data_IF_593536615233
#
_entry.id   IF_593536615233
#
_cell.length_a   1.000
_cell.length_b   1.000
_cell.length_c   1.000
_cell.angle_alpha   90.00
_cell.angle_beta   90.00
_cell.angle_gamma   90.00
#
_symmetry.space_group_name_H-M   'P 1'
#
loop_
_entity.id
_entity.type
_entity.pdbx_description
1 polymer ?
#
# COMPACT_ATOMS: atom_id res chain seq x y z
N UNK A 1 8.67 16.87 -66.48
CA UNK A 1 9.53 16.72 -65.26
C UNK A 1 10.32 18.29 -64.50
N UNK A 2 10.25 18.69 -63.87
CA UNK A 2 11.08 19.51 -63.17
C UNK A 2 9.97 20.08 -62.06
N UNK A 3 10.68 19.50 -60.76
CA UNK A 3 10.02 19.64 -59.70
C UNK A 3 9.70 21.22 -58.57
N UNK A 4 8.76 21.75 -58.16
CA UNK A 4 8.83 23.04 -57.78
C UNK A 4 9.56 22.32 -56.02
N UNK A 5 9.70 23.70 -55.98
CA UNK A 5 11.37 24.48 -55.13
C UNK A 5 10.57 24.65 -53.58
N UNK A 6 11.08 23.24 -52.79
CA UNK A 6 11.16 23.19 -51.12
C UNK A 6 10.91 24.35 -50.70
N UNK A 7 10.10 25.02 -49.76
CA UNK A 7 9.89 26.18 -48.75
C UNK A 7 9.96 25.65 -47.13
N UNK A 8 9.67 24.31 -46.98
CA UNK A 8 9.58 23.57 -45.98
C UNK A 8 10.84 23.31 -44.73
N UNK A 9 11.71 24.27 -44.98
CA UNK A 9 12.98 23.60 -43.91
C UNK A 9 12.71 24.26 -42.54
N UNK A 10 11.16 24.40 -41.79
CA UNK A 10 11.95 25.34 -40.84
C UNK A 10 10.29 25.29 -39.88
N UNK A 11 9.80 24.24 -40.32
CA UNK A 11 8.26 23.69 -39.39
C UNK A 11 8.44 22.62 -38.43
N UNK A 12 9.43 21.71 -38.76
CA UNK A 12 9.54 20.36 -37.67
C UNK A 12 10.06 20.85 -36.06
N UNK A 13 10.49 22.14 -36.15
CA UNK A 13 10.46 22.68 -34.38
C UNK A 13 9.44 23.45 -34.11
N UNK A 14 8.63 23.19 -34.49
CA UNK A 14 7.26 24.57 -33.77
C UNK A 14 6.02 23.19 -33.54
N UNK A 15 6.00 23.05 -32.17
CA UNK A 15 4.99 22.81 -31.22
C UNK A 15 3.60 22.80 -32.15
N UNK A 16 2.66 23.67 -32.77
CA UNK A 16 1.57 24.52 -33.37
C UNK A 16 2.22 23.93 -34.93
N UNK A 17 2.77 22.99 -35.50
CA UNK A 17 2.96 22.44 -37.05
C UNK A 17 2.07 21.89 -36.81
N UNK A 18 0.94 21.06 -36.48
CA UNK A 18 0.13 20.15 -36.67
C UNK A 18 -1.62 20.60 -36.28
N UNK A 19 -1.15 22.32 -36.58
CA UNK A 19 -2.60 22.50 -36.22
C UNK A 19 -2.64 23.49 -38.03
N UNK A 20 -1.93 23.30 -38.34
CA UNK A 20 -1.51 24.39 -39.67
C UNK A 20 -0.79 23.53 -40.91
N UNK A 21 -1.77 23.08 -41.89
CA UNK A 21 -1.17 22.17 -43.10
C UNK A 21 -0.16 22.86 -44.09
N UNK A 22 -0.35 24.34 -44.05
CA UNK A 22 0.84 25.22 -44.49
C UNK A 22 0.99 26.56 -43.84
N UNK A 23 2.80 27.10 -43.75
CA UNK A 23 2.69 28.60 -43.81
C UNK A 23 1.82 29.16 -44.05
N UNK A 24 0.96 29.16 -45.18
CA UNK A 24 -0.41 29.89 -46.06
C UNK A 24 -1.59 29.69 -45.22
N UNK A 25 -1.88 28.50 -44.87
CA UNK A 25 -2.87 28.34 -44.15
C UNK A 25 -2.78 29.48 -42.49
N UNK A 26 -1.67 29.16 -41.98
CA UNK A 26 -1.40 29.80 -40.88
C UNK A 26 -1.64 31.29 -41.03
N UNK A 27 -1.29 31.88 -42.28
CA UNK A 27 -1.10 33.15 -42.41
C UNK A 27 -2.71 33.32 -42.95
N UNK A 28 -3.42 32.61 -43.32
CA UNK A 28 -5.05 32.91 -43.79
C UNK A 28 -6.13 32.82 -42.25
N UNK A 29 -5.37 32.42 -41.52
CA UNK A 29 -6.06 31.74 -40.19
C UNK A 29 -5.94 33.63 -39.02
N UNK A 30 -4.76 33.53 -39.48
CA UNK A 30 -4.26 34.91 -38.67
C UNK A 30 -4.73 35.78 -38.80
N UNK A 31 -5.00 36.32 -40.40
CA UNK A 31 -5.39 37.26 -41.02
C UNK A 31 -7.01 37.17 -40.56
N UNK A 32 -7.45 36.17 -40.55
CA UNK A 32 -9.14 36.06 -40.69
C UNK A 32 -9.28 36.31 -38.72
N UNK A 33 -8.34 36.50 -38.18
CA UNK A 33 -8.42 36.92 -36.92
C UNK A 33 -8.51 38.27 -36.76
N UNK A 34 -8.02 39.11 -37.23
CA UNK A 34 -7.50 40.35 -37.96
C UNK A 34 -8.59 40.84 -38.25
N UNK A 35 -9.26 40.21 -39.21
CA UNK A 35 -10.53 40.89 -39.54
C UNK A 35 -12.11 40.79 -38.94
N UNK A 36 -12.11 39.98 -38.26
CA UNK A 36 -13.08 39.42 -37.00
C UNK A 36 -12.95 40.70 -35.77
N UNK A 37 -12.44 40.66 -35.45
CA UNK A 37 -11.47 41.98 -34.55
C UNK A 37 -12.06 43.63 -34.85
N UNK A 38 -12.21 43.38 -36.37
CA UNK A 38 -12.67 44.78 -36.90
C UNK A 38 -14.30 45.17 -37.14
N UNK A 39 -14.66 43.39 -37.67
CA UNK A 39 -16.17 43.78 -37.57
C UNK A 39 -17.16 43.77 -36.19
N UNK A 40 -16.68 43.35 -34.83
CA UNK A 40 -17.15 43.63 -33.89
C UNK A 40 -17.06 45.06 -33.13
N UNK A 41 -16.68 46.29 -33.90
CA UNK A 41 -16.58 47.74 -33.66
C UNK A 41 -17.06 48.72 -34.49
N UNK A 42 -18.01 48.46 -35.70
CA UNK A 42 -18.62 49.16 -36.46
C UNK A 42 -20.04 48.92 -36.55
N UNK A 43 -21.04 49.10 -35.90
CA UNK A 43 -22.54 49.12 -35.95
C UNK A 43 -23.61 50.25 -35.23
N UNK A 44 -22.69 51.01 -35.74
CA UNK A 44 -23.59 52.67 -35.67
C UNK A 44 -22.89 53.45 -36.34
N UNK A 45 -24.25 53.82 -37.05
CA UNK A 45 -24.33 55.16 -37.91
C UNK A 45 -23.47 56.54 -38.45
N UNK A 46 -23.38 56.83 -39.79
CA UNK A 46 -23.87 57.74 -40.25
C UNK A 46 -22.95 59.11 -39.93
N UNK A 47 -22.63 60.16 -40.90
CA UNK A 47 -23.07 61.69 -40.97
C UNK A 47 -21.93 62.63 -41.17
N UNK A 48 -21.38 63.32 -42.31
CA UNK A 48 -20.75 63.99 -43.12
C UNK A 48 -20.23 65.27 -42.30
N UNK A 49 -19.03 65.59 -42.61
CA UNK A 49 -18.78 66.80 -42.97
C UNK A 49 -17.42 67.65 -42.38
N UNK A 50 -16.13 68.17 -42.63
CA UNK A 50 -14.68 68.88 -42.50
C UNK A 50 -14.72 69.59 -41.01
N UNK A 51 -13.67 69.38 -40.57
CA UNK A 51 -13.07 70.97 -40.40
C UNK A 51 -11.66 70.67 -39.50
N UNK A 52 -10.69 71.14 -39.40
CA UNK A 52 -9.34 71.16 -38.64
C UNK A 52 -9.82 71.79 -37.16
N UNK A 53 -9.08 71.25 -36.33
CA UNK A 53 -8.64 72.14 -35.21
C UNK A 53 -7.67 70.82 -34.13
N UNK A 54 -6.57 71.19 -33.67
CA UNK A 54 -5.66 70.48 -32.71
C UNK A 54 -6.21 70.43 -30.88
N UNK A 55 -6.42 69.33 -30.57
CA UNK A 55 -6.08 69.69 -29.14
C UNK A 55 -6.75 68.51 -28.34
N UNK A 56 -5.86 67.86 -27.46
CA UNK A 56 -6.32 66.88 -26.21
C UNK A 56 -7.46 65.61 -26.10
N UNK A 57 -6.53 64.57 -26.19
CA UNK A 57 -6.93 64.21 -24.69
C UNK A 57 -6.58 62.72 -25.09
N UNK A 58 -5.23 62.29 -24.33
CA UNK A 58 -5.28 60.63 -24.72
C UNK A 58 -5.93 59.73 -23.58
N UNK A 59 -6.93 59.27 -23.84
CA UNK A 59 -7.99 58.38 -22.58
C UNK A 59 -7.25 56.80 -23.03
N UNK A 60 -6.57 56.96 -21.94
CA UNK A 60 -5.91 55.68 -21.93
C UNK A 60 -6.74 54.11 -21.52
N UNK A 61 -7.40 53.44 -22.33
CA UNK A 61 -8.03 52.58 -22.33
C UNK A 61 -6.61 51.19 -21.74
N UNK A 62 -6.11 51.21 -20.09
CA UNK A 62 -5.38 50.49 -19.67
C UNK A 62 -5.84 49.88 -18.69
N UNK A 63 -7.10 50.21 -18.52
CA UNK A 63 -7.91 49.30 -17.00
C UNK A 63 -8.31 47.39 -17.39
N UNK A 64 -8.41 47.15 -18.12
CA UNK A 64 -9.04 45.81 -18.21
C UNK A 64 -8.27 44.73 -18.72
N UNK A 65 -6.85 44.63 -18.51
CA UNK A 65 -6.10 43.46 -19.14
C UNK A 65 -5.66 42.96 -17.89
N UNK A 66 -5.49 43.70 -16.46
CA UNK A 66 -5.61 42.96 -14.96
C UNK A 66 -6.70 42.19 -13.86
N UNK A 67 -7.88 42.08 -14.81
CA UNK A 67 -9.01 41.45 -14.45
C UNK A 67 -8.96 40.39 -14.50
N UNK A 68 -8.31 40.19 -16.04
CA UNK A 68 -8.25 38.85 -16.62
C UNK A 68 -7.06 38.06 -16.23
N UNK A 69 -6.08 38.70 -15.98
CA UNK A 69 -4.19 38.01 -15.36
C UNK A 69 -5.25 38.06 -14.08
N UNK A 70 -6.33 38.52 -12.86
CA UNK A 70 -6.50 38.13 -11.99
C UNK A 70 -7.04 37.14 -11.52
N UNK A 71 -8.49 37.50 -12.32
CA UNK A 71 -9.22 36.01 -12.67
C UNK A 71 -8.38 34.78 -13.16
N UNK A 72 -7.14 34.70 -13.99
CA UNK A 72 -6.79 33.22 -14.28
C UNK A 72 -5.68 33.00 -13.11
N UNK A 73 -5.35 34.00 -12.70
CA UNK A 73 -4.10 33.60 -11.00
C UNK A 73 -5.34 33.17 -9.99
N UNK A 74 -6.50 33.27 -9.72
CA UNK A 74 -7.55 32.61 -9.22
C UNK A 74 -8.30 31.83 -9.11
N UNK A 75 -8.15 31.29 -10.50
CA UNK A 75 -8.40 30.15 -11.15
C UNK A 75 -7.29 28.96 -11.09
N UNK A 76 -6.33 29.05 -11.55
CA UNK A 76 -4.77 28.46 -10.92
C UNK A 76 -4.76 28.35 -9.58
N UNK A 77 -5.02 29.76 -8.82
CA UNK A 77 -4.89 28.85 -7.17
C UNK A 77 -5.99 28.28 -6.28
N UNK A 78 -7.18 28.34 -6.93
CA UNK A 78 -8.16 27.38 -6.65
C UNK A 78 -7.95 25.95 -7.12
N UNK A 79 -7.60 25.62 -8.38
CA UNK A 79 -7.60 24.76 -9.39
C UNK A 79 -6.45 23.92 -8.17
N UNK A 80 -5.27 24.91 -7.98
CA UNK A 80 -3.94 23.96 -7.07
C UNK A 80 -4.75 24.01 -6.04
N UNK A 81 -5.45 24.25 -5.23
CA UNK A 81 -5.87 24.19 -3.70
C UNK A 81 -6.92 22.83 -3.91
N UNK A 82 -7.72 22.86 -5.35
CA UNK A 82 -8.33 21.47 -5.48
C UNK A 82 -7.68 20.31 -5.06
N UNK A 83 -6.64 20.26 -6.32
CA UNK A 83 -5.57 19.55 -6.51
C UNK A 83 -4.81 18.83 -4.92
N UNK A 84 -4.91 20.19 -4.23
CA UNK A 84 -4.00 19.90 -2.72
C UNK A 84 -5.10 18.92 -2.25
N UNK A 85 -6.35 19.26 -2.05
CA UNK A 85 -7.66 18.96 -1.21
C UNK A 85 -7.15 17.36 -1.29
N UNK A 86 -7.84 17.24 -2.94
CA UNK A 86 -7.89 15.39 -3.63
C UNK A 86 -6.59 14.58 -3.22
N UNK A 87 -5.38 15.09 -3.19
CA UNK A 87 -4.40 14.85 -2.43
C UNK A 87 -4.46 14.33 -1.12
N UNK A 88 -4.53 15.60 -0.34
CA UNK A 88 -5.07 15.13 0.97
C UNK A 88 -6.16 14.16 1.22
N UNK A 89 -7.25 14.29 1.17
CA UNK A 89 -8.41 13.13 0.59
C UNK A 89 -7.79 12.12 0.85
N UNK A 90 -6.80 11.41 -0.67
CA UNK A 90 -6.44 10.28 -1.08
C UNK A 90 -5.26 10.00 0.15
N UNK A 91 -4.81 10.28 0.24
CA UNK A 91 -3.79 9.94 1.74
C UNK A 91 -4.75 10.10 2.76
N UNK A 92 -5.42 10.34 3.46
CA UNK A 92 -6.62 10.30 4.57
C UNK A 92 -7.40 8.63 4.27
N UNK A 93 -7.55 8.57 3.58
CA UNK A 93 -8.40 7.43 2.44
C UNK A 93 -7.43 6.12 2.39
N UNK A 94 -5.91 6.12 2.01
CA UNK A 94 -4.86 4.91 2.12
C UNK A 94 -4.47 4.82 3.41
N UNK A 95 -4.04 6.10 4.23
CA UNK A 95 -3.60 5.86 5.56
C UNK A 95 -4.41 6.33 6.89
N UNK A 96 -5.05 6.21 6.96
CA UNK A 96 -6.23 6.60 7.61
C UNK A 96 -5.92 7.57 8.98
N UNK A 97 -4.96 8.65 8.28
CA UNK A 97 -4.52 9.60 9.20
C UNK A 97 -4.94 11.25 8.71
N UNK A 98 -4.76 12.12 9.76
CA UNK A 98 -5.24 13.75 9.72
C UNK A 98 -4.59 14.44 10.23
N UNK A 99 -4.43 15.42 9.89
CA UNK A 99 -3.95 17.05 10.73
C UNK A 99 -4.88 18.23 11.08
N UNK A 100 -6.58 17.45 10.50
CA UNK A 100 -7.65 18.52 10.35
C UNK A 100 -7.90 17.83 11.92
N UNK A 101 -8.00 18.76 13.00
CA UNK A 101 -9.30 18.44 14.02
C UNK A 101 -10.54 19.39 14.06
N UNK A 102 -10.64 20.09 12.91
CA UNK A 102 -12.14 20.51 12.68
C UNK A 102 -13.64 20.03 13.10
N UNK A 103 -14.45 20.46 13.34
CA UNK A 103 -15.64 19.69 13.62
C UNK A 103 -16.31 19.10 12.53
N UNK A 104 -16.75 17.68 12.69
CA UNK A 104 -17.13 16.87 11.61
C UNK A 104 -18.28 17.76 10.31
N UNK A 105 -18.61 18.01 11.52
CA UNK A 105 -19.96 18.94 10.50
C UNK A 105 -19.53 19.89 9.22
N UNK A 106 -18.16 21.00 9.42
CA UNK A 106 -17.68 21.57 8.61
C UNK A 106 -16.80 21.17 7.27
N UNK A 107 -16.71 19.54 7.69
CA UNK A 107 -16.21 18.72 6.29
C UNK A 107 -16.86 18.69 5.28
N UNK A 108 -16.29 18.59 4.16
CA UNK A 108 -17.37 17.85 3.09
C UNK A 108 -17.20 16.65 2.83
N UNK A 109 -18.38 15.84 3.11
CA UNK A 109 -18.24 14.25 3.15
C UNK A 109 -18.23 13.13 1.82
N UNK A 110 -17.79 14.19 0.90
CA UNK A 110 -17.54 13.47 0.09
C UNK A 110 -16.10 12.84 -0.09
N UNK A 111 -15.86 11.64 -0.21
CA UNK A 111 -14.77 10.88 -0.35
C UNK A 111 -13.67 10.83 0.86
N UNK A 112 -14.23 11.28 1.93
CA UNK A 112 -12.97 11.14 3.38
C UNK A 112 -13.64 9.75 3.95
N UNK A 113 -12.67 9.62 4.75
CA UNK A 113 -12.73 7.78 5.67
C UNK A 113 -13.60 8.34 6.38
N UNK A 114 -14.36 7.52 7.05
CA UNK A 114 -15.96 7.80 8.35
C UNK A 114 -14.32 8.21 9.41
N UNK A 115 -13.56 8.11 9.58
CA UNK A 115 -12.36 7.56 11.41
C UNK A 115 -10.90 7.91 10.48
N UNK A 116 -10.53 8.53 11.45
CA UNK A 116 -8.88 8.78 11.16
C UNK A 116 -8.36 8.99 12.40
N UNK A 117 -6.69 8.40 12.55
CA UNK A 117 -5.96 9.20 13.93
C UNK A 117 -5.55 10.10 13.38
N UNK A 118 -5.95 11.34 14.42
CA UNK A 118 -5.36 12.82 14.05
C UNK A 118 -4.06 12.50 15.20
N UNK A 119 -2.72 13.11 14.36
CA UNK A 119 -1.83 13.35 14.54
C UNK A 119 -1.34 14.64 15.56
N UNK A 120 -1.68 14.97 17.01
CA UNK A 120 -1.50 16.46 17.40
C UNK A 120 -0.70 16.68 17.32
N UNK A 121 0.84 15.78 17.57
CA UNK A 121 1.86 16.67 17.94
C UNK A 121 2.79 16.98 16.39
N UNK A 122 1.87 16.77 15.42
CA UNK A 122 2.54 16.63 13.81
C UNK A 122 1.91 18.16 13.61
N UNK A 123 0.61 18.10 13.92
CA UNK A 123 -0.18 18.94 13.56
C UNK A 123 -0.07 20.54 14.07
N UNK A 124 0.88 20.25 15.38
CA UNK A 124 1.10 21.54 16.64
C UNK A 124 2.74 22.11 15.57
N UNK A 125 3.35 21.43 14.98
CA UNK A 125 4.78 21.63 14.41
C UNK A 125 4.86 22.67 13.32
N UNK A 126 3.26 22.08 12.48
CA UNK A 126 3.16 22.25 11.59
C UNK A 126 2.53 23.71 11.27
N UNK A 127 2.85 24.93 11.94
CA UNK A 127 2.23 26.29 11.95
C UNK A 127 1.09 26.70 10.91
N UNK A 128 0.13 25.73 11.53
CA UNK A 128 -1.41 25.76 10.37
C UNK A 128 -1.70 25.39 9.99
N UNK A 129 -0.57 24.63 9.14
CA UNK A 129 -0.90 23.23 8.01
C UNK A 129 -2.02 22.35 8.59
N UNK A 130 -3.08 22.15 8.27
CA UNK A 130 -4.26 21.05 8.84
C UNK A 130 -4.22 20.20 7.77
N UNK A 131 -3.72 19.94 6.75
CA UNK A 131 -3.82 18.97 5.66
C UNK A 131 -2.52 18.46 5.44
N UNK A 132 -2.71 17.11 4.90
CA UNK A 132 -1.44 16.59 4.52
C UNK A 132 -1.17 16.50 2.89
N UNK A 133 -0.19 16.43 2.66
CA UNK A 133 0.89 16.23 1.12
C UNK A 133 2.20 15.61 1.12
N UNK A 134 2.44 15.66 0.19
CA UNK A 134 3.18 14.62 -0.65
C UNK A 134 4.54 14.70 0.31
N UNK A 135 4.72 15.78 0.49
CA UNK A 135 6.39 16.31 1.17
C UNK A 135 6.15 16.03 3.23
N UNK A 136 4.67 15.99 3.61
CA UNK A 136 4.24 15.79 5.03
C UNK A 136 4.29 14.72 5.14
N UNK A 137 3.91 13.64 3.84
CA UNK A 137 3.10 12.38 4.47
C UNK A 137 4.35 11.41 4.76
N UNK A 138 5.25 11.02 4.64
CA UNK A 138 6.57 10.22 5.24
C UNK A 138 6.56 10.34 6.36
N UNK A 139 7.14 11.80 7.58
CA UNK A 139 6.83 12.04 8.45
C UNK A 139 5.55 11.67 9.12
N UNK A 140 4.10 11.93 9.11
CA UNK A 140 2.91 11.52 9.46
C UNK A 140 2.89 10.21 9.22
N UNK A 141 3.13 9.03 8.53
CA UNK A 141 3.27 7.83 8.36
C UNK A 141 3.88 7.31 9.62
N UNK A 142 5.13 7.51 9.50
CA UNK A 142 6.37 7.59 10.60
C UNK A 142 5.54 7.77 11.85
N UNK A 143 5.14 8.80 12.46
CA UNK A 143 4.45 9.13 13.57
C UNK A 143 3.05 8.35 14.01
N UNK A 144 2.80 7.96 12.67
CA UNK A 144 1.40 7.12 13.15
C UNK A 144 1.43 5.76 13.79
N UNK A 145 2.61 5.50 13.13
CA UNK A 145 3.97 4.02 13.21
C UNK A 145 4.00 3.93 14.60
N UNK A 146 4.51 4.46 15.35
CA UNK A 146 5.16 5.13 16.81
C UNK A 146 3.81 5.29 17.42
N UNK A 147 2.94 5.52 17.55
CA UNK A 147 1.49 5.52 18.32
C UNK A 147 1.13 4.27 19.13
N UNK A 148 1.25 4.02 20.56
CA UNK A 148 1.51 2.99 21.13
C UNK A 148 0.09 2.66 21.46
N UNK A 149 -1.02 3.42 21.09
CA UNK A 149 -2.21 3.26 21.25
C UNK A 149 -3.20 4.28 20.10
N UNK A 150 -2.60 3.97 19.07
CA UNK A 150 -3.68 4.87 18.15
C UNK A 150 -4.82 5.29 17.97
N UNK A 151 -5.70 4.23 18.74
CA UNK A 151 -7.16 4.16 19.05
C UNK A 151 -7.53 5.19 19.84
N UNK A 152 -6.91 5.72 21.04
CA UNK A 152 -6.85 6.99 21.60
C UNK A 152 -7.20 8.17 20.81
N UNK A 153 -6.50 8.05 19.66
CA UNK A 153 -6.60 9.31 18.78
C UNK A 153 -7.40 9.45 17.68
N UNK A 154 -8.55 8.39 17.65
CA UNK A 154 -9.14 8.34 16.92
C UNK A 154 -10.24 9.80 16.81
N UNK A 155 -10.70 10.28 15.72
CA UNK A 155 -11.54 11.46 15.23
C UNK A 155 -12.44 10.97 14.06
N UNK A 156 -13.90 10.91 14.09
CA UNK A 156 -14.82 10.54 13.40
C UNK A 156 -14.49 12.36 12.03
N UNK A 157 -14.48 11.78 11.18
CA UNK A 157 -14.09 12.74 9.90
C UNK A 157 -15.99 13.17 9.14
N UNK A 158 -16.65 12.34 9.74
CA UNK A 158 -18.01 12.70 9.00
C UNK A 158 -19.18 12.95 10.05
N UNK A 159 -20.48 13.60 9.74
CA UNK A 159 -21.31 13.88 10.75
C UNK A 159 -22.18 12.69 11.50
N UNK A 160 -22.04 10.93 11.05
CA UNK A 160 -22.39 10.10 10.95
C UNK A 160 -23.00 10.10 12.44
N UNK A 161 -24.45 9.69 12.91
CA UNK A 161 -24.99 9.54 13.90
C UNK A 161 -24.62 8.24 14.54
N UNK A 162 -24.13 6.63 13.93
CA UNK A 162 -23.73 5.42 14.12
C UNK A 162 -22.75 5.51 14.24
N UNK A 163 -22.37 4.76 15.71
CA UNK A 163 -20.79 4.21 15.77
C UNK A 163 -20.38 3.19 14.90
N UNK A 164 -19.62 3.79 13.73
CA UNK A 164 -18.60 2.62 12.81
C UNK A 164 -17.13 1.94 13.59
N UNK A 165 -17.76 0.89 14.52
CA UNK A 165 -16.74 -0.11 14.84
C UNK A 165 -16.06 -0.62 13.58
N UNK A 166 -16.40 -0.80 12.59
CA UNK A 166 -15.47 -1.27 11.78
C UNK A 166 -14.44 -0.18 11.61
N UNK A 167 -14.50 0.84 11.23
CA UNK A 167 -13.79 2.34 10.56
C UNK A 167 -12.98 2.30 12.28
N UNK A 168 -13.65 2.10 13.20
CA UNK A 168 -12.54 2.31 14.17
C UNK A 168 -11.57 1.27 14.59
N UNK A 169 -11.77 0.38 14.26
CA UNK A 169 -10.69 -0.81 14.50
C UNK A 169 -10.12 -0.97 13.39
N UNK A 170 -10.50 -0.20 12.40
CA UNK A 170 -9.11 -0.35 10.87
C UNK A 170 -8.53 1.27 11.01
N UNK A 171 -8.66 2.16 11.61
CA UNK A 171 -7.73 3.06 11.83
C UNK A 171 -7.01 3.08 13.33
N UNK A 172 -7.89 2.54 13.97
CA UNK A 172 -7.22 2.08 15.41
C UNK A 172 -6.18 0.97 15.14
N UNK A 173 -5.58 0.70 14.26
CA UNK A 173 -5.65 -0.81 14.22
C UNK A 173 -3.81 -0.39 14.57
N UNK A 174 -3.26 -1.10 16.15
CA UNK A 174 -2.10 -1.28 16.65
C UNK A 174 -0.90 -1.68 16.47
N UNK A 175 -1.15 -2.61 15.51
CA UNK A 175 -0.18 -3.69 15.00
C UNK A 175 0.33 -3.35 13.71
N UNK A 176 1.26 -2.73 13.38
CA UNK A 176 2.15 -2.04 12.49
C UNK A 176 1.96 -2.91 11.18
N UNK A 177 2.55 -4.18 10.93
CA UNK A 177 2.38 -4.90 10.11
C UNK A 177 1.00 -4.74 9.50
N UNK A 178 0.11 -5.39 9.76
CA UNK A 178 -1.52 -5.72 9.61
C UNK A 178 -2.13 -4.20 9.27
N UNK A 179 -1.52 -3.15 9.59
CA UNK A 179 -1.57 -1.55 8.98
C UNK A 179 -1.05 -1.19 7.80
N UNK A 180 0.16 -1.45 7.65
CA UNK A 180 0.82 -1.27 6.71
C UNK A 180 0.39 -2.09 5.11
N UNK A 181 0.10 -3.40 5.37
CA UNK A 181 -0.73 -4.12 4.84
C UNK A 181 -2.35 -3.27 4.10
N UNK A 182 -3.01 -3.04 5.04
CA UNK A 182 -4.12 -2.63 5.51
C UNK A 182 -4.24 -1.03 4.18
N UNK A 183 -3.02 -0.41 4.39
CA UNK A 183 -2.64 0.62 3.69
C UNK A 183 -2.21 0.45 2.18
N UNK A 184 -1.74 -0.41 1.76
CA UNK A 184 -1.06 -1.28 0.90
C UNK A 184 -2.36 -1.35 -0.27
N UNK A 185 -3.33 -2.09 0.57
CA UNK A 185 -4.69 -2.51 0.23
C UNK A 185 -5.19 -1.18 -0.54
N UNK A 186 -5.70 -0.22 0.33
CA UNK A 186 -6.23 1.01 -0.17
C UNK A 186 -5.54 2.00 -0.89
N UNK A 187 -4.44 1.99 -1.17
CA UNK A 187 -3.88 2.23 -1.81
C UNK A 187 -3.62 1.62 -3.20
N UNK A 188 -3.77 0.26 -3.57
CA UNK A 188 -4.12 -0.44 -4.74
C UNK A 188 -5.39 -0.17 -5.41
N UNK A 189 -6.09 -0.28 -4.15
CA UNK A 189 -7.66 0.00 -4.80
C UNK A 189 -7.92 1.61 -5.38
N UNK A 190 -7.25 2.68 -4.22
CA UNK A 190 -7.14 4.47 -5.63
C UNK A 190 -6.32 4.48 -6.61
N UNK A 191 -5.50 3.35 -7.23
CA UNK A 191 -4.77 3.19 -8.30
C UNK A 191 -5.83 3.16 -9.04
N UNK A 192 -6.46 2.18 -8.68
CA UNK A 192 -7.98 2.01 -10.04
C UNK A 192 -8.73 2.88 -9.83
N UNK A 193 -9.06 3.74 -9.37
CA UNK A 193 -10.44 4.95 -8.43
C UNK A 193 -10.03 6.46 -9.44
N UNK A 194 -9.04 6.51 -8.87
CA UNK A 194 -8.30 7.87 -9.06
C UNK A 194 -8.07 8.46 -10.54
N UNK A 195 -8.34 9.95 -10.73
CA UNK A 195 -7.73 10.30 -11.65
C UNK A 195 -6.60 10.32 -12.35
N UNK A 196 -6.09 10.14 -14.17
CA UNK A 196 -4.37 10.34 -13.58
C UNK A 196 -3.56 11.39 -13.51
N UNK A 197 -4.16 12.23 -13.08
CA UNK A 197 -3.85 13.07 -12.54
C UNK A 197 -2.94 12.90 -11.16
N UNK A 198 -3.68 12.28 -10.31
CA UNK A 198 -3.66 11.77 -9.03
C UNK A 198 -2.74 10.24 -9.10
N UNK A 199 -2.75 9.84 -9.99
CA UNK A 199 -2.37 8.22 -9.82
C UNK A 199 -0.54 8.02 -9.66
N UNK A 200 0.29 8.80 -9.95
CA UNK A 200 1.42 9.00 -9.30
C UNK A 200 1.68 9.33 -7.90
N UNK A 201 0.54 9.87 -7.54
CA UNK A 201 0.57 9.97 -6.22
C UNK A 201 -0.02 8.70 -5.02
N UNK A 202 -0.99 8.30 -5.80
CA UNK A 202 -1.34 7.44 -5.45
C UNK A 202 -0.12 5.84 -5.44
N UNK A 203 0.73 5.90 -6.40
CA UNK A 203 1.80 4.85 -6.42
C UNK A 203 2.83 5.28 -5.88
N UNK A 204 3.03 6.31 -5.49
CA UNK A 204 3.87 6.68 -4.34
C UNK A 204 3.47 6.30 -2.98
N UNK A 205 2.50 6.97 -2.81
CA UNK A 205 1.47 6.05 -1.35
C UNK A 205 1.53 4.73 -1.40
N UNK A 206 1.43 3.71 -2.40
CA UNK A 206 1.86 2.70 -2.59
C UNK A 206 3.05 1.71 -2.33
N UNK A 207 4.44 2.69 -2.41
CA UNK A 207 5.72 2.66 -2.23
C UNK A 207 6.04 3.00 -0.88
N UNK A 208 5.40 4.42 -0.25
CA UNK A 208 5.75 4.48 0.24
C UNK A 208 5.03 3.46 2.04
N UNK A 209 4.40 2.87 1.68
CA UNK A 209 3.63 1.74 2.46
C UNK A 209 4.92 0.49 2.39
N UNK A 210 5.14 0.26 1.42
CA UNK A 210 6.48 -0.91 1.07
C UNK A 210 7.63 -0.45 2.13
N UNK A 211 7.91 1.15 1.79
CA UNK A 211 9.33 1.55 2.12
C UNK A 211 9.43 1.23 3.71
N UNK A 212 7.99 1.98 4.78
CA UNK A 212 8.31 1.49 5.91
C UNK A 212 7.53 0.33 6.45
N UNK A 213 7.38 -0.65 5.84
CA UNK A 213 7.43 -1.86 6.18
C UNK A 213 8.87 -2.71 6.58
N UNK A 214 9.60 -2.36 4.94
CA UNK A 214 10.89 -2.71 5.19
C UNK A 214 11.45 -2.17 6.52
N UNK A 215 11.31 -0.84 6.99
CA UNK A 215 12.17 -0.12 7.68
C UNK A 215 12.11 -0.65 9.15
N UNK A 216 9.75 -1.51 9.37
CA UNK A 216 9.37 -1.92 10.25
C UNK A 216 9.89 -3.24 10.70
N UNK A 217 10.66 -3.87 9.69
CA UNK A 217 11.27 -5.13 9.43
C UNK A 217 13.13 -5.09 9.75
N UNK A 218 13.49 -3.67 10.00
CA UNK A 218 15.23 -3.48 9.76
C UNK A 218 15.49 -2.92 11.13
N UNK A 219 13.97 -2.20 11.97
CA UNK A 219 14.47 -1.59 13.05
C UNK A 219 13.34 -2.38 14.06
N UNK A 220 12.70 -3.05 14.15
CA UNK A 220 11.86 -3.43 15.07
C UNK A 220 11.82 -2.71 16.08
N UNK A 221 13.12 -2.39 17.22
CA UNK A 221 13.47 -2.24 18.45
C UNK A 221 12.65 -0.65 18.55
N UNK A 222 12.32 0.33 17.61
CA UNK A 222 11.71 1.36 17.95
C UNK A 222 10.17 0.80 17.74
N UNK A 223 9.61 0.08 17.23
CA UNK A 223 8.10 -0.26 17.84
C UNK A 223 7.93 -0.94 19.37
N UNK A 224 7.97 -0.33 20.31
CA UNK A 224 7.65 -0.62 21.51
C UNK A 224 6.27 -1.31 21.98
N UNK A 225 6.65 -2.55 22.54
CA UNK A 225 5.80 -3.83 22.99
C UNK A 225 5.15 -4.27 22.01
N UNK A 226 6.03 -4.26 20.86
CA UNK A 226 5.22 -5.05 19.55
C UNK A 226 6.51 -6.06 18.77
N UNK A 227 6.06 -7.11 18.56
CA UNK A 227 6.67 -8.15 17.71
C UNK A 227 6.63 -8.35 16.51
N UNK A 228 7.06 -7.49 15.72
CA UNK A 228 6.83 -7.36 14.17
C UNK A 228 6.96 -8.54 13.44
N UNK A 229 8.10 -9.65 13.55
CA UNK A 229 7.89 -10.76 12.83
C UNK A 229 7.03 -11.81 13.38
N UNK A 230 6.62 -11.73 14.48
CA UNK A 230 5.35 -12.16 14.48
C UNK A 230 3.85 -12.21 13.99
N UNK A 231 3.64 -11.14 13.86
CA UNK A 231 2.95 -9.73 13.02
C UNK A 231 2.65 -10.49 11.74
N UNK A 232 4.22 -10.45 10.92
CA UNK A 232 4.45 -11.12 9.62
C UNK A 232 3.64 -12.68 9.53
N UNK A 233 4.21 -12.99 10.53
CA UNK A 233 3.92 -14.58 10.39
C UNK A 233 2.22 -14.51 10.70
N UNK A 234 1.64 -14.32 11.62
CA UNK A 234 0.19 -14.25 12.30
C UNK A 234 -0.82 -13.59 10.25
N UNK A 235 0.20 -12.44 9.67
CA UNK A 235 -0.52 -12.20 8.72
C UNK A 235 -0.45 -12.99 7.76
N UNK A 236 0.28 -13.98 7.08
CA UNK A 236 0.12 -14.91 6.45
C UNK A 236 -0.35 -16.31 6.72
N UNK A 237 -0.59 -16.50 8.28
CA UNK A 237 -1.38 -17.26 8.56
C UNK A 237 -2.73 -17.25 8.76
N UNK A 238 -3.60 -15.79 8.83
CA UNK A 238 -4.68 -15.41 8.51
C UNK A 238 -4.92 -15.18 7.03
N UNK A 239 -3.90 -15.52 6.34
CA UNK A 239 -4.26 -15.39 4.90
C UNK A 239 -4.62 -16.27 4.39
N UNK A 240 -3.49 -17.48 5.05
CA UNK A 240 -3.96 -18.93 4.22
C UNK A 240 -5.26 -19.63 4.56
N UNK A 241 -5.69 -18.77 6.17
CA UNK A 241 -7.23 -19.46 6.57
C UNK A 241 -8.53 -18.62 6.25
N UNK A 242 -8.05 -17.60 5.47
CA UNK A 242 -9.11 -16.58 4.69
C UNK A 242 -9.02 -16.75 2.77
N UNK A 243 -9.11 -15.68 2.06
CA UNK A 243 -9.30 -16.10 0.63
C UNK A 243 -7.90 -14.94 0.21
N UNK A 244 -6.94 -14.08 0.87
CA UNK A 244 -6.41 -13.38 0.81
C UNK A 244 -5.18 -13.92 0.89
N UNK A 245 -4.39 -14.84 0.10
CA UNK A 245 -3.26 -15.41 0.22
C UNK A 245 -2.07 -14.80 -0.89
N UNK A 246 -2.90 -14.61 -2.36
CA UNK A 246 -2.39 -13.72 -3.35
C UNK A 246 -2.29 -12.39 -2.79
N UNK A 247 -2.90 -12.01 -2.24
CA UNK A 247 -3.00 -10.45 -2.32
C UNK A 247 -1.40 -9.80 -0.72
N UNK A 248 -1.32 -11.08 0.25
CA UNK A 248 -0.41 -11.19 1.51
C UNK A 248 0.58 -11.23 0.09
N UNK A 249 0.86 -12.51 -0.64
CA UNK A 249 1.93 -12.61 -0.97
C UNK A 249 2.54 -11.50 -2.05
N UNK A 250 1.29 -10.80 -2.49
CA UNK A 250 2.07 -9.50 -3.59
C UNK A 250 2.72 -8.49 -2.80
N UNK A 251 2.54 -7.83 -1.56
CA UNK A 251 2.77 -7.53 -0.89
C UNK A 251 4.12 -7.81 -0.13
N UNK A 252 4.02 -8.83 0.52
CA UNK A 252 5.56 -9.55 1.12
C UNK A 252 6.55 -9.68 -0.19
N UNK A 253 6.09 -9.88 -1.76
CA UNK A 253 6.88 -10.14 -2.41
C UNK A 253 7.49 -7.99 -3.01
N UNK A 254 6.64 -7.08 -3.13
CA UNK A 254 7.62 -5.75 -3.10
C UNK A 254 8.37 -5.70 -2.04
N UNK A 255 7.82 -5.74 -0.44
CA UNK A 255 8.55 -5.87 0.72
C UNK A 255 9.93 -6.41 0.51
N UNK A 256 9.87 -7.82 0.12
CA UNK A 256 11.16 -8.65 -0.12
C UNK A 256 12.19 -7.83 -0.99
N UNK A 257 11.50 -7.65 -2.07
CA UNK A 257 12.57 -6.76 -2.86
C UNK A 257 13.00 -5.17 -2.63
N UNK A 258 12.65 -4.64 -1.82
CA UNK A 258 12.89 -3.39 -1.54
C UNK A 258 14.32 -3.94 -0.38
N UNK A 259 13.98 -5.09 0.19
CA UNK A 259 14.79 -5.31 1.67
C UNK A 259 16.18 -6.07 1.14
N UNK A 260 15.70 -6.68 -0.22
CA UNK A 260 17.04 -7.07 -1.30
C UNK A 260 17.90 -5.91 -1.78
N UNK A 261 16.99 -4.98 -2.15
CA UNK A 261 17.54 -3.30 -2.77
C UNK A 261 18.68 -3.02 -1.97
N UNK A 262 18.36 -2.86 -0.80
CA UNK A 262 19.39 -2.08 0.30
C UNK A 262 19.69 -3.10 1.89
N UNK A 263 20.64 -3.62 1.92
CA UNK A 263 21.08 -4.25 3.19
C UNK A 263 22.09 -3.82 4.13
N UNK A 264 22.04 -2.24 4.26
CA UNK A 264 23.30 -1.47 4.82
C UNK A 264 22.58 -1.83 6.27
N UNK A 265 21.29 -1.93 6.75
CA UNK A 265 20.92 -1.95 8.06
C UNK A 265 21.17 -3.46 8.50
N UNK A 266 20.41 -4.15 7.92
CA UNK A 266 20.47 -5.78 8.43
C UNK A 266 20.37 -6.29 6.74
N UNK A 267 21.06 -7.89 7.14
CA UNK A 267 20.88 -8.55 5.86
C UNK A 267 19.38 -9.00 5.99
N UNK A 268 18.90 -9.77 4.79
CA UNK A 268 17.48 -10.17 4.50
C UNK A 268 17.44 -11.30 5.54
N UNK A 269 18.47 -12.58 5.82
CA UNK A 269 18.63 -12.94 6.73
C UNK A 269 18.30 -13.44 7.76
N UNK A 270 19.16 -11.55 8.64
CA UNK A 270 18.71 -11.47 10.00
C UNK A 270 16.99 -11.31 10.35
N UNK A 271 16.71 -10.80 8.92
CA UNK A 271 15.49 -10.41 9.38
C UNK A 271 14.33 -11.22 9.13
N UNK A 272 14.79 -12.87 8.55
CA UNK A 272 13.69 -13.81 8.21
C UNK A 272 14.01 -15.06 9.53
N UNK A 273 15.26 -14.71 9.66
CA UNK A 273 15.52 -15.70 10.78
C UNK A 273 14.61 -15.96 12.33
N UNK A 274 14.48 -14.37 12.70
CA UNK A 274 13.13 -14.38 13.66
C UNK A 274 11.93 -14.98 13.50
N UNK A 275 11.73 -14.91 11.86
CA UNK A 275 10.51 -15.57 11.55
C UNK A 275 10.64 -16.84 11.77
N UNK A 276 11.37 -17.48 11.04
CA UNK A 276 11.61 -19.10 11.38
C UNK A 276 11.39 -19.67 12.87
N UNK A 277 12.10 -18.89 13.54
CA UNK A 277 12.24 -19.20 15.38
C UNK A 277 11.31 -19.16 15.92
N UNK A 278 9.97 -17.91 15.56
CA UNK A 278 8.70 -18.17 16.30
C UNK A 278 7.85 -19.51 15.37
N UNK A 279 7.97 -19.05 14.34
CA UNK A 279 7.14 -20.36 13.37
C UNK A 279 7.87 -21.62 13.59
N UNK A 280 8.83 -22.25 14.15
CA UNK A 280 9.63 -23.02 14.72
C UNK A 280 8.74 -23.52 16.04
N UNK A 281 8.42 -22.47 17.02
CA UNK A 281 8.61 -22.35 18.50
C UNK A 281 6.81 -22.80 18.57
N UNK A 282 6.10 -22.36 16.94
CA UNK A 282 4.38 -22.48 17.27
C UNK A 282 4.84 -23.88 16.38
N UNK A 283 5.38 -24.50 15.80
CA UNK A 283 4.94 -25.86 15.40
C UNK A 283 5.14 -27.08 16.08
N UNK A 284 6.58 -26.95 16.91
CA UNK A 284 6.99 -27.82 18.15
C UNK A 284 5.64 -28.59 18.66
N UNK A 285 4.92 -27.79 19.00
CA UNK A 285 3.56 -28.86 19.95
C UNK A 285 2.14 -28.78 19.16
N UNK A 286 2.37 -28.94 17.88
CA UNK A 286 1.48 -29.00 17.71
C UNK A 286 1.43 -30.79 16.88
N UNK A 287 0.10 -31.03 16.61
CA UNK A 287 -0.05 -32.94 16.41
C UNK A 287 -1.10 -32.55 14.93
N UNK A 288 -0.61 -34.14 14.76
CA UNK A 288 -1.68 -34.77 13.06
C UNK A 288 -2.79 -33.91 13.00
N UNK A 289 -3.61 -34.08 14.04
CA UNK A 289 -4.88 -33.89 13.85
C UNK A 289 -5.11 -32.16 13.74
N UNK A 290 -4.42 -31.69 13.88
CA UNK A 290 -5.06 -30.12 14.56
C UNK A 290 -4.74 -29.63 13.11
N UNK A 291 -5.82 -28.54 13.10
CA UNK A 291 -6.31 -27.79 11.63
C UNK A 291 -4.95 -26.98 11.17
N UNK A 292 -4.22 -26.54 12.14
CA UNK A 292 -3.33 -25.49 12.90
C UNK A 292 -1.87 -25.70 11.83
N UNK A 293 -1.93 -27.14 11.92
CA UNK A 293 -0.52 -27.65 11.50
C UNK A 293 -0.75 -27.45 9.88
N UNK A 294 -1.26 -27.82 9.32
CA UNK A 294 -1.88 -27.77 8.15
C UNK A 294 -1.90 -26.13 7.20
N UNK A 295 -2.41 -25.42 7.90
CA UNK A 295 -2.06 -23.85 7.33
C UNK A 295 -0.21 -23.65 7.77
N UNK A 296 0.04 -23.92 8.30
CA UNK A 296 1.73 -23.61 8.77
C UNK A 296 2.52 -24.11 7.77
N UNK A 297 2.35 -25.39 7.47
CA UNK A 297 2.66 -26.65 6.15
C UNK A 297 2.62 -25.57 4.95
N UNK A 298 1.36 -25.03 4.35
CA UNK A 298 1.23 -24.42 3.49
C UNK A 298 2.24 -22.67 3.17
N UNK A 299 2.39 -22.24 4.98
CA UNK A 299 3.52 -21.28 4.77
C UNK A 299 4.80 -21.70 4.86
N UNK A 300 5.12 -23.21 5.48
CA UNK A 300 6.22 -23.33 4.61
C UNK A 300 6.37 -23.99 3.50
N UNK A 301 5.61 -23.96 2.57
CA UNK A 301 5.71 -24.58 1.30
C UNK A 301 5.91 -23.05 0.59
N UNK A 302 5.06 -22.13 0.86
CA UNK A 302 5.36 -20.60 0.38
C UNK A 302 7.02 -20.51 0.77
N UNK A 303 7.41 -21.19 1.37
CA UNK A 303 8.70 -20.02 2.10
C UNK A 303 9.65 -21.18 1.35
N UNK A 304 9.39 -22.11 0.84
CA UNK A 304 10.14 -22.71 0.11
C UNK A 304 9.98 -22.85 -1.00
N UNK A 305 9.15 -22.29 -2.19
CA UNK A 305 8.66 -21.92 -2.92
C UNK A 305 9.32 -20.27 -3.58
N UNK A 306 9.50 -19.66 -2.52
CA UNK A 306 10.03 -18.29 -2.41
C UNK A 306 11.88 -18.32 -2.51
N UNK A 307 11.97 -17.77 -3.84
CA UNK A 307 13.30 -17.86 -3.98
C UNK A 307 14.86 -17.19 -2.65
N UNK A 308 13.98 -16.26 -2.01
CA UNK A 308 14.99 -15.37 -1.28
C UNK A 308 14.92 -15.96 -0.03
N UNK A 309 13.80 -16.37 -0.10
CA UNK A 309 13.45 -17.13 1.56
C UNK A 309 13.81 -18.62 1.56
N UNK A 310 13.97 -18.88 0.50
CA UNK A 310 14.09 -20.46 0.19
C UNK A 310 15.51 -20.98 0.77
N UNK A 311 16.10 -19.71 0.29
CA UNK A 311 18.34 -19.49 0.55
C UNK A 311 18.28 -19.76 1.49
N UNK A 312 17.83 -18.14 2.60
CA UNK A 312 17.83 -18.32 3.85
C UNK A 312 17.42 -19.65 4.75
N UNK A 313 16.26 -20.34 4.41
CA UNK A 313 15.46 -20.93 5.01
C UNK A 313 16.71 -22.52 5.04
N UNK A 314 17.15 -22.43 3.77
CA UNK A 314 18.32 -23.57 3.83
C UNK A 314 19.66 -23.70 4.59
N UNK A 315 20.11 -21.93 5.06
CA UNK A 315 21.28 -22.16 5.99
C UNK A 315 19.71 -22.36 7.38
N UNK A 316 19.35 -22.13 7.69
CA UNK A 316 18.34 -22.25 8.67
C UNK A 316 18.36 -23.22 9.34
N UNK A 317 17.90 -24.03 8.41
CA UNK A 317 17.68 -25.56 9.22
C UNK A 317 18.74 -26.64 8.90
N UNK A 318 19.75 -26.00 8.90
CA UNK A 318 21.59 -26.94 8.96
C UNK A 318 21.37 -27.12 10.69
N UNK A 319 21.97 -28.45 10.92
CA UNK A 319 21.80 -29.25 12.16
C UNK A 319 23.00 -28.17 12.81
N UNK A 320 22.58 -27.35 14.01
CA UNK A 320 24.01 -27.02 14.52
C UNK A 320 25.13 -27.68 15.30
N UNK A 321 25.28 -29.07 15.14
CA UNK A 321 26.29 -30.21 15.12
C UNK A 321 25.69 -31.56 13.90
N UNK A 322 26.47 -31.32 12.62
CA UNK A 322 25.89 -32.51 11.86
C UNK A 322 26.28 -33.87 12.14
N UNK A 323 26.99 -34.11 12.95
CA UNK A 323 27.64 -35.67 13.60
C UNK A 323 26.68 -35.66 14.52
N UNK A 324 25.60 -34.93 14.97
CA UNK A 324 24.37 -35.50 15.89
C UNK A 324 23.24 -35.79 15.44
N UNK A 325 22.96 -36.82 15.28
CA UNK A 325 21.60 -37.12 14.46
C UNK A 325 20.17 -36.62 15.71
N UNK A 326 20.73 -36.63 16.68
CA UNK A 326 19.10 -35.35 17.42
C UNK A 326 19.17 -34.16 17.21
N UNK A 327 20.31 -33.51 16.71
CA UNK A 327 20.57 -32.14 16.25
C UNK A 327 19.91 -31.77 14.61
N UNK A 328 19.76 -32.53 14.13
CA UNK A 328 18.36 -33.16 13.32
C UNK A 328 16.84 -32.34 13.47
N UNK A 329 16.86 -33.61 14.44
CA UNK A 329 15.32 -33.18 14.98
C UNK A 329 15.48 -31.95 15.56
N UNK A 330 16.34 -31.16 15.84
CA UNK A 330 15.54 -29.58 16.42
C UNK A 330 16.11 -28.87 15.36
N UNK A 331 16.30 -29.15 13.87
CA UNK A 331 15.97 -28.10 12.97
C UNK A 331 14.50 -27.71 12.81
N UNK A 332 14.11 -26.94 12.39
CA UNK A 332 12.79 -26.31 11.39
C UNK A 332 12.28 -27.30 11.41
N UNK A 333 12.78 -27.88 9.81
CA UNK A 333 12.59 -29.17 9.33
C UNK A 333 12.41 -30.52 9.96
N UNK A 334 13.20 -30.70 10.91
CA UNK A 334 13.00 -31.99 11.82
C UNK A 334 11.99 -31.96 13.34
N UNK A 335 12.27 -30.63 13.38
CA UNK A 335 10.82 -30.50 13.75
C UNK A 335 9.02 -30.95 13.57
N UNK A 336 9.29 -30.21 12.54
CA UNK A 336 7.80 -31.05 11.74
C UNK A 336 7.80 -32.70 11.07
N UNK A 337 8.95 -32.65 10.62
CA UNK A 337 9.21 -34.37 10.45
C UNK A 337 9.00 -35.37 11.90
N UNK A 338 9.32 -34.79 13.14
CA UNK A 338 8.96 -35.65 14.27
C UNK A 338 8.01 -35.64 14.68
N UNK A 339 6.65 -34.47 13.81
CA UNK A 339 5.34 -34.81 14.28
C UNK A 339 4.70 -36.42 13.85
N UNK A 340 4.20 -37.10 14.87
CA UNK A 340 3.99 -38.11 14.60
C UNK A 340 2.88 -38.42 15.27
N UNK A 341 1.78 -39.86 15.10
CA UNK A 341 1.48 -40.43 16.03
C UNK A 341 1.86 -41.64 16.96
N UNK A 342 3.08 -41.52 16.76
CA UNK A 342 4.11 -42.68 17.93
C UNK A 342 4.37 -42.10 19.48
N UNK A 343 4.74 -42.34 20.31
CA UNK A 343 5.06 -41.73 21.43
C UNK A 343 6.45 -41.35 21.35
N UNK A 344 6.39 -40.08 22.05
CA UNK A 344 7.76 -39.65 22.20
C UNK A 344 8.69 -40.51 23.38
N UNK A 345 8.03 -40.79 23.93
CA UNK A 345 8.94 -41.37 25.10
C UNK A 345 8.43 -42.78 25.35
N UNK A 346 9.31 -43.62 24.19
CA UNK A 346 8.94 -45.31 24.98
C UNK A 346 8.46 -45.55 26.33
N UNK A 347 7.66 -46.73 26.60
CA UNK A 347 7.22 -46.76 28.05
C UNK A 347 5.99 -45.98 28.82
N UNK A 348 6.34 -44.46 28.00
CA UNK A 348 5.65 -43.50 28.90
C UNK A 348 4.01 -43.46 28.72
N UNK A 349 2.83 -44.00 29.44
CA UNK A 349 1.52 -43.97 28.67
C UNK A 349 1.11 -42.62 29.22
N UNK A 350 1.84 -41.97 28.10
CA UNK A 350 0.75 -40.39 28.04
C UNK A 350 -0.74 -40.64 27.26
N UNK A 351 -1.38 -39.56 27.84
CA UNK A 351 -2.62 -39.42 27.29
C UNK A 351 -2.87 -39.54 25.60
N UNK A 352 -2.83 -40.70 25.12
CA UNK A 352 -2.05 -41.20 23.31
C UNK A 352 -3.38 -39.99 23.01
N UNK A 353 -3.24 -38.81 22.36
CA UNK A 353 -4.22 -38.00 22.03
C UNK A 353 -4.76 -38.73 20.43
N UNK A 354 -4.35 -40.14 19.85
CA UNK A 354 -4.82 -40.39 19.03
C UNK A 354 -5.90 -42.14 19.55
N UNK A 355 -5.47 -42.35 20.15
CA UNK A 355 -6.00 -43.74 21.00
C UNK A 355 -6.62 -43.67 22.51
N UNK A 356 -8.02 -43.46 22.44
CA UNK A 356 -8.83 -43.82 23.63
C UNK A 356 -8.43 -44.95 24.24
N UNK A 357 -8.01 -45.27 25.45
CA UNK A 357 -7.86 -46.36 26.20
C UNK A 357 -8.13 -47.77 25.35
N UNK A 358 -6.45 -47.67 24.59
CA UNK A 358 -6.15 -49.27 23.73
C UNK A 358 -6.51 -50.06 24.18
N UNK A 359 -6.36 -50.47 25.58
CA UNK A 359 -6.36 -51.55 26.29
C UNK A 359 -8.18 -52.19 26.92
N UNK A 360 -9.10 -50.94 26.03
CA UNK A 360 -10.52 -51.54 26.58
C UNK A 360 -11.49 -51.29 25.38
N UNK A 361 -10.57 -50.62 24.47
CA UNK A 361 -11.08 -50.71 22.77
C UNK A 361 -11.76 -51.84 22.05
N UNK A 362 -12.77 -52.12 21.15
CA UNK A 362 -13.39 -53.23 20.72
C UNK A 362 -11.95 -53.23 19.74
N UNK A 363 -12.17 -54.42 19.00
CA UNK A 363 -11.37 -54.17 17.33
C UNK A 363 -11.68 -53.76 16.26
N UNK A 364 -13.05 -53.76 16.37
CA UNK A 364 -13.53 -52.64 14.93
C UNK A 364 -13.38 -50.79 15.66
N UNK A 365 -13.52 -50.48 17.14
CA UNK A 365 -12.76 -49.13 17.60
C UNK A 365 -11.46 -48.80 16.95
N UNK A 366 -10.70 -49.58 17.45
CA UNK A 366 -9.01 -49.82 17.38
C UNK A 366 -8.80 -49.24 15.52
N UNK A 367 -9.72 -50.60 14.60
CA UNK A 367 -9.62 -50.16 13.35
C UNK A 367 -9.88 -48.92 12.72
N UNK A 368 -10.62 -48.63 13.00
CA UNK A 368 -11.25 -47.07 13.08
C UNK A 368 -10.50 -45.56 13.31
N UNK A 369 -9.98 -45.76 14.32
CA UNK A 369 -8.96 -45.07 14.93
C UNK A 369 -7.62 -45.16 13.99
N UNK A 370 -7.10 -46.59 13.59
CA UNK A 370 -5.95 -46.59 13.00
C UNK A 370 -6.28 -46.15 11.60
N UNK A 371 -7.78 -46.55 10.90
CA UNK A 371 -7.89 -45.81 9.47
C UNK A 371 -7.44 -44.56 9.71
N UNK A 372 -8.16 -43.75 10.35
CA UNK A 372 -8.54 -42.27 10.46
C UNK A 372 -6.85 -41.69 10.38
N UNK A 373 -5.99 -42.39 11.52
CA UNK A 373 -4.59 -42.30 11.81
C UNK A 373 -3.83 -42.21 10.36
N UNK A 374 -3.93 -43.24 9.83
CA UNK A 374 -3.35 -43.23 8.09
C UNK A 374 -4.04 -42.61 7.08
N UNK A 375 -5.16 -41.63 7.68
CA UNK A 375 -5.29 -40.65 6.28
C UNK A 375 -4.98 -39.63 6.56
N UNK A 376 -5.05 -39.41 7.85
CA UNK A 376 -4.12 -37.75 8.56
C UNK A 376 -2.79 -37.79 7.95
N UNK A 377 -2.27 -39.01 8.29
CA UNK A 377 -0.92 -39.29 8.17
C UNK A 377 -0.51 -39.06 6.65
N UNK A 378 -1.35 -39.29 5.96
CA UNK A 378 -0.90 -39.40 4.29
C UNK A 378 -1.51 -38.37 3.99
N UNK A 379 -2.13 -37.49 4.11
CA UNK A 379 -2.74 -36.40 4.24
C UNK A 379 -1.03 -35.25 4.49
N UNK A 380 -0.63 -35.80 5.42
CA UNK A 380 0.25 -34.78 5.87
C UNK A 380 1.69 -35.18 5.24
N UNK A 381 2.08 -36.35 4.74
CA UNK A 381 2.77 -36.86 3.82
C UNK A 381 3.13 -36.26 2.71
N UNK A 382 1.68 -35.90 1.75
CA UNK A 382 1.63 -35.49 0.29
C UNK A 382 1.86 -34.35 0.43
N UNK A 383 1.51 -33.09 1.46
CA UNK A 383 1.77 -31.97 1.61
C UNK A 383 3.21 -31.23 1.97
N UNK A 384 3.27 -32.34 2.73
CA UNK A 384 5.33 -32.58 3.26
C UNK A 384 6.20 -32.69 1.92
N UNK A 385 5.71 -33.54 0.92
CA UNK A 385 6.38 -34.50 -0.28
C UNK A 385 6.45 -32.78 -1.60
N UNK A 386 5.69 -32.24 -1.03
CA UNK A 386 5.43 -31.04 -2.05
C UNK A 386 6.51 -29.53 -1.63
N UNK A 387 6.44 -29.65 -0.34
CA UNK A 387 7.96 -29.08 -0.08
C UNK A 387 9.55 -29.01 -0.49
N UNK A 388 9.32 -30.56 -0.44
CA UNK A 388 10.62 -31.41 -0.51
C UNK A 388 11.59 -31.32 -2.03
N UNK A 389 10.51 -31.19 -3.38
CA UNK A 389 10.89 -30.85 -4.45
C UNK A 389 10.35 -29.61 -5.07
#
# INVERSE_FOLDING_TARGET
MTDQGNNNQNISQNPFAALFSSLADAKQFASGQKQRRHADQQSVDSGESQSESDNSVSDSIEDNDDSVAEISRSFRSRQELCEQLNVNHMIQRIFLITLDNSDPSLRGGNGIPPCCVYLEEMAADLDGQDWLNMDTIEQALFSRLLLQEPGNHLIYMTSCSAVNLSADRDAGEKRVVPYLYACYRRAKEEITKVPEKLLSYAVQCKNLTVSNARTVLLTPEIYISQNVYEQLLDLLLESVRGAQFEEVVEFLEDVIASLLADQEVRTFGEVMVPVFDIFQGRVKDLDLCQLLLYSYLEILLYFSRQKDISKVLMEYIQPKDPNSGIQYQKTLLGTILNISCLLRTPGVVENHGFFLNPSRSSPQEMKVQESDIYQVSTKFKKEYCNITI
#
